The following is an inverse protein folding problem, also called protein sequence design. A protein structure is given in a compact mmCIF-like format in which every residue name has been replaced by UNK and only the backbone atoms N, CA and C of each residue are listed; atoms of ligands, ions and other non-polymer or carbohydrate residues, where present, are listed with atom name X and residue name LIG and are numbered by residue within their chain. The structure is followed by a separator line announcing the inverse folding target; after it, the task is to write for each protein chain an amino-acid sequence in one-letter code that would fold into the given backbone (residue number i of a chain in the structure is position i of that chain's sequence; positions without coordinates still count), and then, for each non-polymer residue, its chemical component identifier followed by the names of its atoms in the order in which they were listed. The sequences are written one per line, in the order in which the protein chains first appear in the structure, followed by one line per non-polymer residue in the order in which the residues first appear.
data_IF_725108343886
#
_entry.id   IF_725108343886
#
_cell.length_a   1.000
_cell.length_b   1.000
_cell.length_c   1.000
_cell.angle_alpha   90.00
_cell.angle_beta   90.00
_cell.angle_gamma   90.00
#
_symmetry.space_group_name_H-M   'P 1'
#
loop_
_entity.id
_entity.type
_entity.pdbx_description
1 polymer ?
#
# COMPACT_ATOMS: atom_id res chain seq x y z
N UNK A 1 31.57 -5.59 14.29
CA UNK A 1 30.35 -5.52 13.54
C UNK A 1 29.98 -5.22 14.78
N UNK A 2 28.88 -3.57 14.86
CA UNK A 2 27.89 -3.61 15.75
C UNK A 2 26.78 -4.33 15.72
N UNK A 3 26.16 -4.85 16.39
CA UNK A 3 24.99 -5.35 16.85
C UNK A 3 23.70 -4.18 16.72
N UNK A 4 23.48 -3.94 16.02
CA UNK A 4 22.04 -2.96 15.94
C UNK A 4 21.00 -3.59 16.50
N UNK A 5 19.79 -3.39 17.52
CA UNK A 5 18.73 -3.72 17.85
C UNK A 5 17.40 -4.05 16.69
N UNK A 6 16.43 -4.69 16.94
CA UNK A 6 15.64 -5.19 16.09
C UNK A 6 14.31 -3.76 15.76
N UNK A 7 14.76 -3.04 16.29
CA UNK A 7 13.86 -1.84 15.72
C UNK A 7 14.53 -1.15 14.86
N UNK A 8 15.77 -0.78 14.69
CA UNK A 8 16.38 -0.46 13.49
C UNK A 8 16.09 -1.02 12.19
N UNK A 9 15.67 -2.42 12.15
CA UNK A 9 15.50 -2.71 10.76
C UNK A 9 13.78 -2.37 10.47
N UNK A 10 13.26 -2.50 11.73
CA UNK A 10 11.63 -1.92 11.39
C UNK A 10 11.93 -0.37 11.10
N UNK A 11 12.25 0.50 11.42
CA UNK A 11 12.51 1.82 11.05
C UNK A 11 13.01 1.68 9.76
N UNK A 12 14.61 0.89 9.09
CA UNK A 12 14.48 0.92 8.23
C UNK A 12 13.44 0.29 6.47
N UNK A 13 12.82 -0.27 7.06
CA UNK A 13 11.37 -0.59 6.85
C UNK A 13 10.44 0.44 6.28
N UNK A 14 10.54 0.76 7.62
CA UNK A 14 8.82 2.45 7.26
C UNK A 14 9.67 3.54 6.11
N UNK A 15 11.25 3.63 6.34
CA UNK A 15 11.56 4.59 5.63
C UNK A 15 11.63 4.11 4.12
N UNK A 16 12.24 2.93 3.75
CA UNK A 16 12.22 2.01 2.65
C UNK A 16 11.02 2.25 2.12
N UNK A 17 9.83 1.75 2.53
CA UNK A 17 8.66 1.90 1.87
C UNK A 17 8.01 3.31 1.86
N UNK A 18 8.46 4.11 2.88
CA UNK A 18 8.01 5.21 1.93
C UNK A 18 8.89 5.85 0.85
N UNK A 19 10.17 5.51 0.69
CA UNK A 19 10.44 6.16 -0.42
C UNK A 19 10.08 5.11 -1.84
N UNK A 20 9.44 3.75 -1.94
CA UNK A 20 9.26 3.63 -2.67
C UNK A 20 7.67 4.68 -3.30
N UNK A 21 7.53 4.15 -5.13
CA UNK A 21 6.46 5.00 -5.72
C UNK A 21 5.30 4.13 -5.14
N UNK A 22 3.62 4.63 -5.01
CA UNK A 22 2.63 4.54 -4.86
C UNK A 22 2.52 2.91 -5.02
N UNK A 23 1.94 1.92 -4.67
CA UNK A 23 1.48 0.25 -4.77
C UNK A 23 2.90 -0.21 -4.66
N UNK A 24 4.15 -0.35 -4.84
CA UNK A 24 5.03 -0.44 -4.78
C UNK A 24 5.38 -1.55 -3.81
N UNK A 25 5.59 -3.26 -3.74
CA UNK A 25 5.47 -3.61 -2.32
C UNK A 25 7.17 -3.67 -2.31
N UNK A 26 7.24 -3.55 -0.89
CA UNK A 26 8.78 -4.21 -0.42
C UNK A 26 9.14 -5.70 -0.66
N UNK A 27 7.95 -6.50 -1.22
CA UNK A 27 8.41 -7.87 -1.12
C UNK A 27 9.39 -8.30 -2.18
N UNK A 28 10.16 -9.04 -1.61
CA UNK A 28 11.77 -9.50 -2.75
C UNK A 28 12.74 -8.25 -2.82
N UNK A 29 12.69 -7.34 -2.13
CA UNK A 29 13.59 -6.10 -2.28
C UNK A 29 14.97 -6.76 -1.06
N UNK A 30 15.78 -6.22 -2.01
CA UNK A 30 17.11 -6.46 -0.94
C UNK A 30 17.47 -5.25 0.08
N UNK A 31 17.51 -5.73 1.10
CA UNK A 31 18.37 -4.92 2.15
C UNK A 31 20.16 -5.03 2.16
N UNK A 32 20.67 -4.27 1.43
CA UNK A 32 21.68 -4.50 1.50
C UNK A 32 22.72 -4.11 2.84
N UNK A 33 21.99 -3.09 4.01
CA UNK A 33 22.84 -2.40 4.50
C UNK A 33 22.80 -3.39 5.55
N UNK A 34 22.05 -4.30 5.95
CA UNK A 34 22.21 -5.09 7.51
C UNK A 34 22.58 -6.66 6.49
N UNK A 35 22.95 -7.23 8.11
CA UNK A 35 23.66 -8.51 7.30
C UNK A 35 23.11 -9.40 8.79
N UNK A 36 22.80 -10.72 9.00
CA UNK A 36 21.95 -11.34 9.69
C UNK A 36 23.01 -12.23 10.67
N UNK A 37 22.94 -12.33 12.03
CA UNK A 37 24.03 -13.27 12.81
C UNK A 37 23.04 -14.44 13.17
N UNK A 38 22.19 -14.92 12.46
CA UNK A 38 21.45 -16.27 12.47
C UNK A 38 20.99 -16.43 10.95
N UNK A 39 21.82 -17.62 10.49
CA UNK A 39 20.99 -17.60 9.58
C UNK A 39 19.96 -18.01 9.10
N UNK A 40 18.61 -17.46 8.95
CA UNK A 40 17.39 -17.92 8.30
C UNK A 40 17.42 -18.46 7.06
N UNK A 41 17.90 -19.94 6.61
CA UNK A 41 18.04 -20.12 5.76
C UNK A 41 16.78 -20.96 4.86
N UNK A 42 15.89 -21.35 5.76
CA UNK A 42 14.93 -22.16 5.00
C UNK A 42 13.75 -21.47 4.80
N UNK A 43 13.34 -21.15 3.11
CA UNK A 43 12.60 -20.77 2.73
C UNK A 43 11.13 -20.82 3.41
N UNK A 44 10.68 -22.04 3.88
CA UNK A 44 9.61 -22.71 4.41
C UNK A 44 9.48 -22.13 5.92
N UNK A 45 10.89 -21.93 6.60
CA UNK A 45 10.19 -20.72 7.86
C UNK A 45 10.30 -19.37 7.41
N UNK A 46 11.07 -18.66 6.89
CA UNK A 46 10.50 -17.35 6.48
C UNK A 46 8.75 -17.46 5.79
N UNK A 47 8.79 -18.70 5.28
CA UNK A 47 7.31 -18.88 4.60
C UNK A 47 6.23 -19.24 5.95
N UNK A 48 6.47 -19.66 6.99
CA UNK A 48 5.80 -19.89 7.59
C UNK A 48 5.58 -18.59 8.76
N UNK A 49 6.37 -17.98 9.16
CA UNK A 49 6.58 -16.46 9.60
C UNK A 49 5.89 -15.51 9.37
N UNK A 50 5.52 -15.73 7.42
CA UNK A 50 5.00 -14.72 6.91
C UNK A 50 3.34 -14.85 7.06
N UNK A 51 3.15 -16.47 7.05
CA UNK A 51 1.41 -16.85 6.70
C UNK A 51 1.18 -16.19 8.24
N UNK A 52 2.15 -15.72 9.63
CA UNK A 52 1.38 -14.91 10.38
C UNK A 52 1.23 -13.50 10.77
N UNK A 53 1.32 -13.02 9.18
CA UNK A 53 1.23 -11.57 8.96
C UNK A 53 2.66 -10.97 10.11
N UNK A 54 3.64 -11.52 9.41
CA UNK A 54 4.86 -10.78 10.23
C UNK A 54 6.16 -10.46 8.92
N UNK A 55 6.37 -9.15 8.70
CA UNK A 55 7.60 -9.43 7.96
C UNK A 55 8.77 -10.15 7.77
N UNK A 56 7.98 -11.03 7.52
CA UNK A 56 9.84 -12.08 7.06
C UNK A 56 11.05 -11.52 6.22
N UNK A 57 12.12 -11.88 7.06
CA UNK A 57 13.22 -11.45 6.03
C UNK A 57 14.42 -12.93 5.91
N UNK A 58 14.63 -12.82 4.84
CA UNK A 58 15.66 -14.30 4.32
C UNK A 58 17.07 -13.91 3.77
N UNK A 59 18.10 -14.84 3.44
CA UNK A 59 18.66 -14.67 3.08
C UNK A 59 18.75 -15.10 1.43
N UNK A 60 18.74 -14.29 0.59
CA UNK A 60 18.48 -14.32 -0.90
C UNK A 60 20.12 -14.80 -1.34
N UNK A 61 19.60 -14.95 -2.71
CA UNK A 61 20.89 -15.96 -3.64
C UNK A 61 22.17 -15.19 -3.00
N UNK A 62 22.30 -13.84 -3.65
CA UNK A 62 23.41 -13.17 -3.14
C UNK A 62 23.84 -12.68 -1.54
N UNK A 63 23.21 -13.73 -1.02
CA UNK A 63 23.96 -13.09 0.70
C UNK A 63 23.27 -12.15 0.70
N UNK A 64 22.78 -11.21 0.70
CA UNK A 64 21.62 -10.30 0.54
C UNK A 64 19.98 -10.47 1.53
N UNK A 65 20.17 -9.42 2.87
CA UNK A 65 18.95 -9.98 3.27
C UNK A 65 17.97 -9.05 2.16
N UNK A 66 16.74 -10.26 2.15
CA UNK A 66 15.62 -10.01 1.05
C UNK A 66 14.68 -9.90 1.79
N UNK A 67 13.39 -9.50 1.44
CA UNK A 67 12.31 -9.38 2.41
C UNK A 67 11.35 -10.46 2.41
N UNK A 68 10.61 -11.01 2.60
CA UNK A 68 9.58 -12.66 2.14
C UNK A 68 8.31 -11.77 1.54
N UNK A 69 7.49 -10.85 2.32
CA UNK A 69 6.22 -10.39 1.99
C UNK A 69 6.31 -9.31 3.18
N UNK A 70 5.73 -8.17 2.30
CA UNK A 70 5.58 -6.90 3.09
C UNK A 70 4.01 -7.03 3.69
N UNK A 71 3.85 -7.40 4.90
CA UNK A 71 2.32 -7.29 4.94
C UNK A 71 2.09 -6.44 6.27
N UNK A 72 0.73 -6.46 6.79
CA UNK A 72 0.67 -6.10 7.80
C UNK A 72 -0.03 -6.91 8.77
N UNK A 73 -0.59 -6.28 9.65
CA UNK A 73 -0.59 -7.14 11.13
C UNK A 73 -2.38 -7.56 10.76
N UNK A 74 -2.60 -7.52 10.03
CA UNK A 74 -4.51 -7.60 9.88
C UNK A 74 -4.66 -9.11 9.76
N UNK A 75 -5.20 -10.15 10.08
CA UNK A 75 -4.95 -11.55 9.70
C UNK A 75 -6.93 -12.00 10.27
N UNK A 76 -8.23 -11.37 10.03
CA UNK A 76 -8.92 -11.37 9.71
C UNK A 76 -9.40 -12.35 8.74
N UNK A 77 -8.80 -11.77 7.69
CA UNK A 77 -9.26 -12.53 6.20
C UNK A 77 -7.82 -12.56 5.17
N UNK A 78 -7.96 -13.15 4.40
CA UNK A 78 -6.73 -13.13 3.01
C UNK A 78 -7.16 -12.54 2.06
N UNK A 79 -7.87 -11.15 2.39
CA UNK A 79 -8.03 -9.97 1.30
C UNK A 79 -6.70 -9.48 1.45
N UNK A 80 -6.15 -8.79 -0.07
CA UNK A 80 -4.78 -8.32 -0.41
C UNK A 80 -5.01 -6.65 0.49
N UNK A 81 -5.99 -6.43 -0.20
CA UNK A 81 -6.07 -4.87 0.24
C UNK A 81 -6.22 -4.98 1.84
N UNK A 82 -6.31 -5.66 3.11
CA UNK A 82 -6.12 -5.69 4.32
C UNK A 82 -4.66 -5.82 4.45
N UNK A 83 -4.10 -6.91 3.65
CA UNK A 83 -3.05 -7.67 4.49
C UNK A 83 -1.92 -7.18 4.05
N UNK A 84 -2.03 -6.67 2.40
CA UNK A 84 -0.42 -6.30 1.93
C UNK A 84 -0.29 -4.83 2.04
N UNK A 85 0.77 -4.60 2.34
CA UNK A 85 0.90 -2.99 3.04
C UNK A 85 0.77 -1.95 1.46
N UNK A 86 0.95 -2.44 0.49
CA UNK A 86 1.32 -1.68 -0.86
C UNK A 86 -0.05 -1.04 -0.82
N UNK A 87 -0.96 -1.92 -0.68
CA UNK A 87 -2.56 -2.10 -1.43
C UNK A 87 -2.91 -1.12 -0.26
N UNK A 88 -2.77 -1.36 0.90
CA UNK A 88 -3.20 -0.42 1.70
C UNK A 88 -2.83 1.26 1.91
N UNK A 89 -1.70 0.80 1.59
CA UNK A 89 -1.35 2.24 1.09
C UNK A 89 -1.63 3.32 0.17
N UNK A 90 -2.13 1.94 -0.99
CA UNK A 90 -2.94 3.41 -2.30
C UNK A 90 -3.78 3.77 -1.77
N UNK A 91 -5.02 2.81 -0.92
CA UNK A 91 -5.89 3.26 -0.52
C UNK A 91 -6.06 4.23 -0.16
N UNK A 92 -4.82 4.59 1.33
CA UNK A 92 -5.06 5.80 2.17
C UNK A 92 -4.13 7.00 1.37
N UNK A 93 -3.63 6.59 0.21
CA UNK A 93 -2.90 7.69 -0.71
C UNK A 93 -4.02 8.50 -1.30
N UNK A 94 -5.03 7.44 -1.82
CA UNK A 94 -6.24 7.90 -2.95
C UNK A 94 -7.11 8.94 -1.74
N UNK A 95 -7.09 8.41 -0.65
CA UNK A 95 -8.25 8.79 0.42
C UNK A 95 -7.46 10.60 1.36
N UNK A 96 -6.18 10.47 1.30
CA UNK A 96 -5.44 11.69 1.57
C UNK A 96 -5.34 12.82 0.45
N UNK A 97 -5.40 12.49 -1.24
CA UNK A 97 -5.41 12.84 -2.02
C UNK A 97 -6.30 13.34 -2.36
N UNK A 98 -7.52 12.57 -2.52
CA UNK A 98 -8.95 13.28 -2.40
C UNK A 98 -9.29 14.02 -1.48
N UNK A 99 -9.18 14.03 -0.48
CA UNK A 99 -9.04 15.20 0.89
C UNK A 99 -8.84 16.59 0.32
N UNK A 100 -7.18 16.30 0.28
CA UNK A 100 -6.44 17.46 -0.27
C UNK A 100 -7.19 18.73 -1.33
N UNK A 101 -7.16 17.92 -2.15
CA UNK A 101 -7.78 18.28 -3.91
C UNK A 101 -9.02 19.25 -3.62
N UNK A 102 -9.85 18.19 -2.68
CA UNK A 102 -11.19 18.70 -2.36
C UNK A 102 -11.06 19.79 -1.09
N UNK A 103 -10.32 19.94 -0.80
CA UNK A 103 -9.83 21.33 0.30
C UNK A 103 -10.82 22.65 -0.45
N UNK A 104 -10.00 23.04 -1.28
CA UNK A 104 -10.32 24.21 -2.42
C UNK A 104 -12.19 24.47 -2.21
N UNK A 105 -12.91 23.38 -2.15
CA UNK A 105 -14.19 23.72 -2.03
C UNK A 105 -14.91 24.04 -0.66
N UNK A 106 -14.00 23.92 -0.07
CA UNK A 106 -14.56 23.56 1.45
C UNK A 106 -15.16 25.86 1.59
N UNK A 107 -16.02 25.69 2.50
CA UNK A 107 -16.97 27.37 2.35
C UNK A 107 -17.70 27.50 0.97
N UNK A 108 -17.65 26.97 -0.12
CA UNK A 108 -18.10 27.06 -1.17
C UNK A 108 -20.29 27.06 -0.65
N UNK A 109 -20.92 27.84 -1.25
CA UNK A 109 -22.14 27.77 -1.11
C UNK A 109 -22.39 25.94 -1.79
N UNK A 110 -23.30 25.07 -1.18
CA UNK A 110 -23.75 24.23 -1.45
C UNK A 110 -25.02 24.12 -2.45
N UNK A 111 -24.67 23.94 -3.88
CA UNK A 111 -25.83 23.78 -4.90
C UNK A 111 -25.34 22.33 -5.87
N UNK A 112 -26.73 21.95 -6.54
CA UNK A 112 -26.05 21.16 -7.27
C UNK A 112 -24.81 21.24 -8.20
N UNK A 113 -24.80 22.60 -8.96
CA UNK A 113 -23.34 22.62 -9.51
C UNK A 113 -22.31 22.55 -9.21
N UNK A 114 -22.20 22.99 -7.42
CA UNK A 114 -20.95 22.37 -6.33
C UNK A 114 -20.93 20.48 -6.41
N UNK A 115 -22.10 20.28 -6.20
CA UNK A 115 -21.81 18.76 -6.09
C UNK A 115 -21.52 18.27 -7.44
N UNK A 116 -21.58 18.39 -8.81
CA UNK A 116 -21.12 18.22 -10.20
C UNK A 116 -19.94 18.20 -10.05
N UNK A 117 -19.55 19.75 -9.98
CA UNK A 117 -17.54 19.93 -9.74
C UNK A 117 -17.07 19.13 -8.70
N UNK A 118 -17.78 19.11 -7.76
CA UNK A 118 -17.22 17.92 -6.46
C UNK A 118 -16.63 16.57 -7.52
N UNK A 119 -17.49 16.53 -8.00
CA UNK A 119 -17.70 14.90 -8.54
C UNK A 119 -16.86 14.63 -9.77
N UNK A 120 -16.74 15.94 -10.95
CA UNK A 120 -15.70 15.92 -11.67
C UNK A 120 -14.43 16.51 -11.58
N UNK A 121 -13.80 17.51 -10.17
CA UNK A 121 -12.80 16.89 -9.39
C UNK A 121 -12.14 15.62 -8.90
N UNK A 122 -12.94 15.19 -8.20
CA UNK A 122 -12.91 13.45 -7.73
C UNK A 122 -12.61 12.73 -8.94
N UNK A 123 -13.50 12.85 -10.20
CA UNK A 123 -12.83 12.08 -11.41
C UNK A 123 -11.48 12.31 -11.75
N UNK A 124 -11.06 13.22 -11.99
CA UNK A 124 -9.75 14.27 -12.23
C UNK A 124 -9.21 13.17 -11.97
N UNK A 125 -9.10 13.50 -10.31
CA UNK A 125 -7.83 13.60 -9.53
C UNK A 125 -7.38 11.80 -9.49
N UNK A 126 -8.66 11.11 -9.21
CA UNK A 126 -8.46 9.51 -9.03
C UNK A 126 -8.06 8.94 -10.46
N UNK A 127 -8.00 10.17 -11.68
CA UNK A 127 -7.35 9.59 -13.22
C UNK A 127 -5.51 9.52 -12.85
N UNK A 128 -5.63 10.90 -12.32
CA UNK A 128 -4.24 11.03 -11.78
C UNK A 128 -3.52 10.43 -11.36
N UNK A 129 -3.77 9.49 -10.50
CA UNK A 129 -4.12 8.76 -9.61
C UNK A 129 -3.39 7.39 -9.73
N UNK A 130 -3.93 7.05 -11.08
CA UNK A 130 -4.39 5.88 -11.83
C UNK A 130 -3.14 5.95 -13.12
N UNK A 131 -2.97 7.17 -13.68
CA UNK A 131 -1.75 7.72 -14.81
C UNK A 131 -0.63 7.62 -14.09
N UNK A 132 -0.12 7.97 -12.90
CA UNK A 132 0.57 7.38 -11.83
C UNK A 132 1.18 6.25 -11.31
N UNK A 133 0.35 5.38 -11.60
CA UNK A 133 0.59 3.55 -10.98
C UNK A 133 -0.23 3.42 -9.59
N UNK A 134 -0.75 4.91 -9.06
CA UNK A 134 -0.87 4.08 -7.44
C UNK A 134 -2.14 2.92 -7.60
N UNK A 135 -2.86 3.11 -8.16
CA UNK A 135 -4.16 2.15 -8.63
C UNK A 135 -4.56 2.03 -9.72
N UNK A 136 -5.07 0.82 -10.04
CA UNK A 136 -5.17 -0.20 -11.74
C UNK A 136 -5.81 0.92 -11.96
N UNK A 137 -7.73 0.79 -11.03
CA UNK A 137 -8.69 1.73 -12.53
C UNK A 137 -9.81 2.07 -10.56
N UNK A 138 -10.86 2.64 -11.31
CA UNK A 138 -11.58 3.34 -10.33
C UNK A 138 -12.93 3.42 -10.85
N UNK A 139 -14.36 3.04 -10.36
CA UNK A 139 -15.72 3.37 -10.68
C UNK A 139 -16.25 3.65 -9.79
N UNK A 140 -17.73 4.20 -10.23
CA UNK A 140 -18.91 4.27 -8.99
C UNK A 140 -18.45 5.21 -8.52
N UNK A 141 -18.24 6.66 -8.85
CA UNK A 141 -17.83 8.06 -8.29
C UNK A 141 -19.42 8.44 -7.91
N UNK A 142 -19.95 8.46 -6.36
CA UNK A 142 -21.34 9.02 -6.01
C UNK A 142 -20.96 9.85 -4.94
N UNK A 143 -21.64 11.18 -5.52
CA UNK A 143 -21.50 12.59 -4.37
C UNK A 143 -22.62 12.52 -3.91
N UNK A 144 -22.91 12.38 -2.79
CA UNK A 144 -23.99 12.61 -1.83
C UNK A 144 -24.15 14.00 -0.99
N UNK A 145 -24.75 14.49 -0.96
CA UNK A 145 -24.97 15.69 0.12
C UNK A 145 -26.56 15.33 1.09
N UNK A 146 -25.40 15.61 2.33
CA UNK A 146 -26.42 15.65 3.80
C UNK A 146 -26.23 16.99 3.91
N UNK A 147 -27.44 17.69 4.32
CA UNK A 147 -26.94 19.27 5.09
C UNK A 147 -26.11 19.91 4.58
N UNK A 148 -24.90 19.96 5.43
CA UNK A 148 -23.97 20.58 5.10
C UNK A 148 -22.98 19.54 4.78
N UNK A 149 -22.92 18.66 4.56
CA UNK A 149 -21.84 17.74 4.32
C UNK A 149 -21.92 16.67 2.96
N UNK A 150 -21.02 17.11 2.13
CA UNK A 150 -20.92 16.02 0.82
C UNK A 150 -19.91 15.22 0.99
N UNK A 151 -20.44 13.94 0.61
CA UNK A 151 -19.99 12.44 0.56
C UNK A 151 -19.77 12.07 -0.81
N UNK A 152 -17.95 11.53 -0.76
CA UNK A 152 -17.68 11.22 -2.52
C UNK A 152 -17.57 9.71 -1.99
N UNK A 153 -18.04 8.62 -2.57
CA UNK A 153 -18.16 7.40 -2.49
C UNK A 153 -17.68 7.11 -3.52
N UNK A 154 -16.75 5.68 -3.54
CA UNK A 154 -15.91 5.27 -4.95
C UNK A 154 -15.46 4.15 -5.23
N UNK A 155 -15.36 3.06 -5.86
CA UNK A 155 -14.44 2.20 -5.81
C UNK A 155 -13.28 1.91 -6.31
N UNK A 156 -12.13 1.37 -5.95
CA UNK A 156 -11.15 1.98 -6.96
C UNK A 156 -10.55 0.34 -6.97
N UNK A 157 -10.30 -0.18 -8.10
CA UNK A 157 -9.48 -1.50 -8.32
C UNK A 157 -7.94 -1.57 -7.78
N UNK A 158 -7.46 -1.94 -7.01
CA UNK A 158 -5.80 -2.13 -6.44
C UNK A 158 -5.06 -2.54 -7.30
N UNK A 159 -3.55 -2.13 -7.60
CA UNK A 159 -2.78 -3.42 -8.13
C UNK A 159 -2.29 -4.07 -7.09
N UNK A 160 -2.43 -5.74 -7.24
CA UNK A 160 -1.77 -6.44 -6.15
C UNK A 160 -0.43 -6.90 -6.77
N UNK A 161 0.57 -6.77 -5.76
CA UNK A 161 1.85 -7.77 -6.00
C UNK A 161 1.37 -8.83 -6.26
N UNK A 162 2.75 -9.26 -7.12
CA UNK A 162 2.92 -10.81 -7.83
C UNK A 162 3.71 -11.41 -6.56
N UNK A 163 3.24 -12.06 -5.97
CA UNK A 163 3.41 -12.79 -4.25
C UNK A 163 4.27 -13.93 -5.18
N UNK A 164 3.65 -14.69 -5.43
CA UNK A 164 3.85 -16.67 -5.89
C UNK A 164 3.74 -16.71 -7.74
N UNK A 165 4.94 -17.73 -8.25
CA UNK A 165 4.65 -18.02 -9.44
C UNK A 165 4.54 -19.39 -8.94
N UNK A 166 4.09 -20.12 -9.72
CA UNK A 166 3.46 -21.92 -10.09
C UNK A 166 3.79 -22.26 -11.05
N UNK A 167 4.92 -23.17 -11.52
CA UNK A 167 5.05 -23.51 -12.71
C UNK A 167 4.85 -25.32 -12.46
N UNK A 168 4.19 -25.85 -13.56
CA UNK A 168 3.20 -27.05 -14.08
C UNK A 168 4.07 -27.40 -14.34
N UNK A 169 4.89 -28.50 -14.50
CA UNK A 169 5.41 -29.57 -15.67
C UNK A 169 4.72 -30.42 -16.25
#
# INVERSE_FOLDING_TARGET
RRSEGPEYLAYYLMCAQGALPPAEPLTRKSLSIFDTTQGWSRERDSNSVAQKSVIAVKLGPSNDLEIVRSLTSYRKDNLSVNTEVSCRESIDICSKELRKFLTSELGSRITNTTVDRVKTLAKSRLSDLRDLGAIQDFRNIAVRRTADTVFVDFDVALIEPLNFIRITA
#
